data_IF_597792213738
#
_entry.id   IF_597792213738
#
_cell.length_a   1.000
_cell.length_b   1.000
_cell.length_c   1.000
_cell.angle_alpha   90.00
_cell.angle_beta   90.00
_cell.angle_gamma   90.00
#
_symmetry.space_group_name_H-M   'P 1'
#
loop_
_entity.id
_entity.type
_entity.pdbx_description
1 polymer ?
#
# COMPACT_ATOMS: atom_id res chain seq x y z
N UNK A 1 -27.64 -45.72 -3.15
CA UNK A 1 -28.94 -45.01 -3.36
C UNK A 1 -28.76 -44.03 -4.68
N UNK A 2 -29.57 -44.28 -5.99
CA UNK A 2 -29.52 -43.38 -7.08
C UNK A 2 -30.56 -42.29 -6.61
N UNK A 3 -30.17 -41.08 -6.50
CA UNK A 3 -30.48 -39.78 -6.57
C UNK A 3 -31.63 -39.56 -7.65
N UNK A 4 -32.98 -39.14 -7.58
CA UNK A 4 -33.76 -39.13 -8.42
C UNK A 4 -33.83 -37.94 -9.34
N UNK A 5 -34.27 -37.91 -10.85
CA UNK A 5 -33.94 -36.55 -11.87
C UNK A 5 -34.39 -35.47 -11.33
N UNK A 6 -35.52 -35.27 -10.18
CA UNK A 6 -36.04 -34.13 -9.52
C UNK A 6 -35.51 -34.10 -8.42
N UNK A 7 -34.59 -34.78 -7.37
CA UNK A 7 -33.58 -34.27 -6.15
C UNK A 7 -32.21 -33.55 -7.22
N UNK A 8 -31.59 -34.08 -8.57
CA UNK A 8 -30.98 -33.25 -8.88
C UNK A 8 -31.16 -31.86 -9.58
N UNK A 9 -32.26 -31.51 -10.41
CA UNK A 9 -32.60 -30.86 -10.51
C UNK A 9 -32.99 -29.77 -9.44
N UNK A 10 -33.15 -30.20 -8.37
CA UNK A 10 -33.85 -28.67 -7.20
C UNK A 10 -32.41 -28.76 -6.93
N UNK A 11 -31.64 -29.39 -6.69
CA UNK A 11 -29.90 -29.28 -5.85
C UNK A 11 -29.94 -28.27 -6.80
N UNK A 12 -29.36 -28.37 -8.41
CA UNK A 12 -28.91 -27.32 -9.34
C UNK A 12 -29.88 -25.91 -9.73
N UNK A 13 -31.76 -26.07 -9.28
CA UNK A 13 -31.81 -24.64 -8.88
C UNK A 13 -31.52 -24.13 -7.99
N UNK A 14 -31.78 -24.74 -6.54
CA UNK A 14 -30.64 -23.90 -5.76
C UNK A 14 -29.22 -23.79 -5.41
N UNK A 15 -28.59 -24.29 -6.10
CA UNK A 15 -27.55 -23.55 -6.71
C UNK A 15 -26.98 -22.25 -7.26
N UNK A 16 -28.08 -22.52 -8.77
CA UNK A 16 -28.22 -21.62 -9.25
C UNK A 16 -28.46 -19.76 -8.86
N UNK A 17 -30.09 -20.30 -7.70
CA UNK A 17 -30.41 -19.08 -7.14
C UNK A 17 -29.20 -18.55 -5.80
N UNK A 18 -28.13 -19.53 -5.72
CA UNK A 18 -26.77 -19.18 -4.55
C UNK A 18 -26.06 -18.22 -5.38
N UNK A 19 -25.65 -18.59 -6.31
CA UNK A 19 -24.84 -18.18 -7.69
C UNK A 19 -25.05 -16.52 -7.71
N UNK A 20 -26.85 -16.48 -8.66
CA UNK A 20 -27.01 -15.92 -8.86
C UNK A 20 -26.99 -14.61 -7.47
N UNK A 21 -27.86 -14.53 -6.62
CA UNK A 21 -27.72 -14.14 -5.04
C UNK A 21 -25.63 -13.44 -5.31
N UNK A 22 -24.91 -14.79 -4.94
CA UNK A 22 -23.74 -14.00 -4.94
C UNK A 22 -23.15 -13.04 -5.94
N UNK A 23 -23.54 -12.73 -7.24
CA UNK A 23 -23.50 -12.00 -8.12
C UNK A 23 -23.86 -11.16 -7.76
N UNK A 24 -24.86 -10.90 -7.90
CA UNK A 24 -25.47 -9.60 -7.41
C UNK A 24 -25.11 -8.66 -5.96
N UNK A 25 -24.45 -9.70 -4.84
CA UNK A 25 -23.92 -8.62 -3.79
C UNK A 25 -22.20 -8.37 -4.63
N UNK A 26 -21.43 -9.41 -5.35
CA UNK A 26 -20.53 -8.58 -6.13
C UNK A 26 -20.61 -7.10 -7.06
N UNK A 27 -21.30 -7.20 -7.72
CA UNK A 27 -21.74 -6.60 -8.51
C UNK A 27 -22.18 -4.66 -7.29
N UNK A 28 -22.99 -5.02 -7.04
CA UNK A 28 -22.78 -3.84 -5.39
C UNK A 28 -21.74 -3.64 -5.07
N UNK A 29 -20.51 -4.50 -4.84
CA UNK A 29 -19.64 -3.94 -4.27
C UNK A 29 -18.30 -3.59 -5.31
N UNK A 30 -18.47 -3.86 -6.60
CA UNK A 30 -17.75 -3.31 -7.74
C UNK A 30 -18.43 -1.94 -8.01
N UNK A 31 -19.87 -1.81 -7.96
CA UNK A 31 -20.71 -0.33 -8.13
C UNK A 31 -19.70 0.37 -6.80
N UNK A 32 -20.04 0.10 -5.53
CA UNK A 32 -19.39 0.61 -4.72
C UNK A 32 -18.01 1.16 -4.81
N UNK A 33 -17.02 0.31 -5.32
CA UNK A 33 -15.50 0.24 -5.17
C UNK A 33 -15.00 1.49 -6.64
N UNK A 34 -15.98 1.24 -7.97
CA UNK A 34 -15.99 2.35 -8.92
C UNK A 34 -16.37 3.84 -8.44
N UNK A 35 -17.25 3.89 -7.84
CA UNK A 35 -17.74 4.93 -7.22
C UNK A 35 -16.51 5.45 -6.10
N UNK A 36 -15.85 5.08 -5.64
CA UNK A 36 -15.09 5.25 -4.75
C UNK A 36 -13.81 5.88 -5.36
N UNK A 37 -13.48 4.82 -6.51
CA UNK A 37 -12.53 5.34 -7.01
C UNK A 37 -12.08 6.38 -8.40
N UNK A 38 -13.47 6.63 -8.57
CA UNK A 38 -13.81 7.87 -9.26
C UNK A 38 -13.73 9.45 -8.65
N UNK A 39 -14.37 9.03 -6.98
CA UNK A 39 -13.96 10.15 -6.13
C UNK A 39 -12.46 10.61 -5.82
N UNK A 40 -11.67 9.59 -5.80
CA UNK A 40 -10.00 10.07 -5.43
C UNK A 40 -9.63 10.49 -6.98
N UNK A 41 -9.64 10.19 -8.17
CA UNK A 41 -9.46 10.63 -9.14
C UNK A 41 -9.99 11.97 -9.42
N UNK A 42 -11.38 12.39 -9.07
CA UNK A 42 -11.42 13.94 -9.12
C UNK A 42 -10.89 14.47 -7.94
N UNK A 43 -10.37 14.11 -6.62
CA UNK A 43 -9.80 14.88 -5.37
C UNK A 43 -8.88 15.07 -5.86
N UNK A 44 -8.06 13.73 -6.80
CA UNK A 44 -6.58 14.01 -7.49
C UNK A 44 -6.42 15.12 -8.23
N UNK A 45 -7.34 15.38 -8.66
CA UNK A 45 -7.51 16.16 -10.11
C UNK A 45 -7.81 17.58 -9.85
N UNK A 46 -8.48 18.06 -8.25
CA UNK A 46 -9.19 19.09 -7.63
C UNK A 46 -7.86 19.88 -6.90
N UNK A 47 -6.92 18.59 -6.47
CA UNK A 47 -5.63 19.20 -6.28
C UNK A 47 -4.87 19.38 -6.78
N UNK A 48 -4.50 21.11 -7.64
CA UNK A 48 -4.35 21.61 -7.95
C UNK A 48 -2.81 21.72 -7.37
N UNK A 49 -1.59 21.43 -8.18
CA UNK A 49 -0.29 21.51 -7.11
C UNK A 49 -0.43 23.05 -6.33
N UNK A 50 -0.36 23.33 -5.12
CA UNK A 50 0.03 24.25 -4.54
C UNK A 50 1.05 24.92 -5.00
N UNK A 51 1.01 26.21 -5.52
CA UNK A 51 2.23 26.73 -6.06
C UNK A 51 2.79 27.30 -4.66
N UNK A 52 4.48 25.98 -4.90
CA UNK A 52 5.17 26.09 -3.92
C UNK A 52 5.12 27.35 -3.88
N UNK A 53 5.70 28.19 -2.97
CA UNK A 53 6.26 29.52 -2.60
C UNK A 53 7.47 28.96 -2.87
N UNK A 54 8.02 30.03 -4.04
CA UNK A 54 9.50 30.25 -3.96
C UNK A 54 10.42 30.50 -2.35
N UNK A 55 10.80 29.42 -2.08
CA UNK A 55 11.71 29.69 -1.00
C UNK A 55 12.82 30.29 -1.98
N UNK A 56 13.62 31.60 -1.84
CA UNK A 56 14.67 32.22 -1.85
C UNK A 56 15.20 31.45 -0.90
N UNK A 57 16.95 31.01 -1.43
CA UNK A 57 18.03 30.44 -0.33
C UNK A 57 18.21 32.03 -0.10
N UNK A 58 18.23 32.44 1.23
CA UNK A 58 18.69 33.04 2.11
C UNK A 58 18.97 32.60 3.36
N UNK A 59 20.22 31.79 3.72
CA UNK A 59 21.06 31.35 4.56
C UNK A 59 20.33 32.07 6.58
N UNK A 60 20.84 30.86 6.68
CA UNK A 60 21.06 31.15 8.46
C UNK A 60 19.90 31.27 9.13
N UNK A 61 20.15 30.32 9.97
CA UNK A 61 19.33 30.18 11.52
C UNK A 61 19.82 29.08 11.96
N UNK A 62 20.75 28.85 13.00
CA UNK A 62 21.66 28.17 13.78
C UNK A 62 20.76 27.91 15.23
N UNK A 63 20.20 26.78 15.11
CA UNK A 63 20.00 26.07 16.49
C UNK A 63 19.94 24.42 17.00
N UNK A 64 20.63 24.03 17.03
CA UNK A 64 21.41 22.93 17.94
C UNK A 64 19.75 22.03 18.21
N UNK A 65 20.30 20.71 17.98
CA UNK A 65 19.88 19.19 19.00
C UNK A 65 20.19 18.27 17.73
N UNK A 66 20.45 17.26 18.80
CA UNK A 66 20.67 15.61 19.14
C UNK A 66 20.91 15.00 18.00
N UNK A 67 22.12 14.69 18.20
CA UNK A 67 22.62 13.20 17.22
C UNK A 67 21.59 11.57 17.60
N UNK A 68 20.57 12.33 17.18
CA UNK A 68 19.10 10.50 16.91
C UNK A 68 20.13 10.52 15.27
N UNK A 69 20.06 9.40 14.68
CA UNK A 69 20.52 8.73 13.73
C UNK A 69 18.87 8.76 12.98
N UNK A 70 18.94 9.65 12.72
CA UNK A 70 17.36 9.92 12.14
C UNK A 70 17.17 9.53 10.58
N UNK A 71 16.78 7.79 10.88
CA UNK A 71 16.13 7.72 10.16
C UNK A 71 14.98 8.66 9.35
N UNK A 72 15.04 9.47 8.49
CA UNK A 72 14.27 10.17 8.42
C UNK A 72 12.39 9.11 8.19
N UNK A 73 11.80 9.88 9.50
CA UNK A 73 10.60 9.85 9.29
C UNK A 73 9.85 10.01 7.86
N UNK A 74 9.88 9.28 6.65
CA UNK A 74 9.09 9.69 6.28
C UNK A 74 7.09 9.92 6.44
N UNK A 75 7.19 10.72 5.87
CA UNK A 75 5.33 11.15 6.21
C UNK A 75 4.73 10.32 5.27
N UNK A 76 3.85 9.46 5.55
CA UNK A 76 3.47 8.25 4.08
C UNK A 76 4.50 7.23 4.15
N UNK A 77 4.96 6.61 4.57
CA UNK A 77 6.43 5.34 3.67
C UNK A 77 6.44 5.99 2.65
N UNK A 78 7.15 7.05 2.42
CA UNK A 78 7.14 7.16 0.65
C UNK A 78 8.74 7.92 0.97
N UNK A 79 9.54 6.98 0.00
CA UNK A 79 11.11 7.67 -0.13
C UNK A 79 11.17 8.34 -1.60
N UNK A 80 11.86 9.48 -1.16
CA UNK A 80 11.99 10.47 -2.42
C UNK A 80 12.97 9.44 -3.67
N UNK A 81 12.81 9.60 -4.95
CA UNK A 81 13.65 8.83 -5.26
C UNK A 81 14.96 9.10 -5.71
N UNK A 82 15.48 10.32 -5.64
CA UNK A 82 16.94 11.04 -5.22
C UNK A 82 17.76 10.17 -3.93
N UNK A 83 16.62 10.33 -2.79
CA UNK A 83 17.19 9.55 -1.45
C UNK A 83 17.01 7.90 -1.93
N UNK A 84 16.30 7.01 -3.08
CA UNK A 84 15.79 6.02 -3.01
C UNK A 84 17.80 4.69 -2.98
N UNK A 85 18.15 5.37 -3.92
CA UNK A 85 19.51 4.79 -4.13
C UNK A 85 20.59 4.61 -2.88
N UNK A 86 20.49 5.28 -1.87
CA UNK A 86 21.22 5.73 -0.07
C UNK A 86 20.94 4.67 0.53
N UNK A 87 19.40 4.59 0.60
CA UNK A 87 18.56 3.51 1.64
C UNK A 87 18.54 2.46 1.32
N UNK A 88 18.92 2.09 -0.28
CA UNK A 88 18.84 0.73 -0.92
C UNK A 88 20.50 0.25 -0.44
N UNK A 89 21.19 0.79 -0.65
CA UNK A 89 22.73 0.92 -0.31
C UNK A 89 22.61 0.09 1.23
N UNK A 90 22.04 1.30 2.26
CA UNK A 90 22.12 1.38 3.54
C UNK A 90 21.66 -0.26 3.96
N UNK A 91 20.36 -0.38 3.39
CA UNK A 91 19.62 -1.47 4.02
C UNK A 91 20.20 -2.86 3.92
N UNK A 92 21.21 -2.87 2.69
CA UNK A 92 22.16 -4.25 2.57
C UNK A 92 23.24 -4.05 3.25
N UNK A 93 23.71 -3.07 3.52
CA UNK A 93 25.01 -3.04 4.76
C UNK A 93 25.01 -3.38 5.69
N UNK A 94 24.04 -3.11 6.54
CA UNK A 94 22.74 -3.15 7.56
C UNK A 94 22.95 -4.72 7.59
N UNK A 95 22.25 -5.65 6.85
CA UNK A 95 22.09 -7.04 6.64
C UNK A 95 23.22 -7.76 6.80
N UNK A 96 24.68 -7.37 6.39
CA UNK A 96 25.86 -8.08 5.92
C UNK A 96 27.06 -8.28 7.02
N UNK A 97 26.21 -6.40 7.87
CA UNK A 97 27.38 -6.82 9.48
C UNK A 97 26.68 -7.73 10.41
N UNK A 98 25.67 -7.85 10.38
CA UNK A 98 24.77 -8.80 11.00
C UNK A 98 25.51 -10.28 10.70
N UNK A 99 25.99 -10.76 9.35
CA UNK A 99 26.56 -11.96 9.16
C UNK A 99 27.86 -12.16 9.68
N UNK A 100 28.46 -11.50 10.36
CA UNK A 100 29.99 -11.63 10.67
C UNK A 100 29.86 -12.42 12.22
N UNK A 101 29.16 -12.33 13.37
CA UNK A 101 29.27 -12.55 14.47
C UNK A 101 28.83 -14.30 14.83
N UNK A 102 28.83 -15.32 13.58
CA UNK A 102 29.19 -16.46 13.95
C UNK A 102 30.58 -17.00 13.44
N UNK A 103 31.01 -16.91 14.95
CA UNK A 103 32.41 -17.54 15.31
C UNK A 103 32.05 -17.97 16.92
N UNK A 104 32.00 -19.26 16.78
CA UNK A 104 31.59 -20.46 17.89
C UNK A 104 33.56 -20.20 17.95
N UNK A 105 33.34 -19.42 19.50
CA UNK A 105 34.99 -19.43 19.51
C UNK A 105 34.78 -20.94 20.94
N UNK A 106 36.14 -21.87 20.35
CA UNK A 106 36.04 -23.25 21.05
C UNK A 106 35.12 -24.00 21.82
#
# INVERSE_FOLDING_TARGET
MSSTIEEQLASLTKAIEGLSKCAHEQDAKLSKLTNKMDSMIERKSSQEPLKLPKVQDERESCVKQTKIKEIHIFVEGLIPIDQLKDFIIEAIEDKSESSSNFLPHM
#
